data_IF_158595731920
#
_entry.id   IF_158595731920
#
_cell.length_a   1.000
_cell.length_b   1.000
_cell.length_c   1.000
_cell.angle_alpha   90.00
_cell.angle_beta   90.00
_cell.angle_gamma   90.00
#
_symmetry.space_group_name_H-M   'P 1'
#
loop_
_entity.id
_entity.type
_entity.pdbx_description
1 polymer ?
#
# COMPACT_ATOMS: atom_id res chain seq x y z
N UNK A 1 -4.14 11.12 -26.82
CA UNK A 1 -3.89 9.50 -27.02
C UNK A 1 -3.40 8.70 -25.61
N UNK A 2 -4.32 8.29 -24.85
CA UNK A 2 -4.23 7.47 -23.51
C UNK A 2 -3.72 6.13 -23.84
N UNK A 3 -2.93 5.43 -23.56
CA UNK A 3 -1.93 4.74 -23.51
C UNK A 3 -2.86 3.39 -23.08
N UNK A 4 -3.09 2.26 -24.10
CA UNK A 4 -4.03 1.03 -23.96
C UNK A 4 -3.41 0.04 -22.91
N UNK A 5 -4.05 -0.91 -22.46
CA UNK A 5 -3.92 -1.70 -21.19
C UNK A 5 -2.35 -2.07 -21.46
N UNK A 6 -1.62 -1.74 -20.17
CA UNK A 6 -0.18 -2.22 -20.03
C UNK A 6 0.04 -4.12 -19.73
N UNK A 7 -1.27 -4.43 -20.26
CA UNK A 7 -0.93 -5.58 -20.00
C UNK A 7 -0.29 -6.84 -21.18
N UNK A 8 0.16 -6.33 -21.73
CA UNK A 8 1.20 -7.06 -23.03
C UNK A 8 2.29 -6.07 -22.87
N UNK A 9 3.12 -6.31 -22.20
CA UNK A 9 5.01 -5.91 -22.26
C UNK A 9 5.39 -5.56 -20.87
N UNK A 10 6.52 -5.81 -21.14
CA UNK A 10 7.94 -5.65 -20.04
C UNK A 10 7.28 -4.20 -19.08
N UNK A 11 6.56 -4.70 -17.64
CA UNK A 11 6.79 -3.72 -16.85
C UNK A 11 7.26 -2.89 -16.55
N UNK A 12 8.43 -2.88 -16.61
CA UNK A 12 10.16 -1.71 -16.47
C UNK A 12 9.58 -0.76 -17.70
N UNK A 13 9.63 -1.42 -19.03
CA UNK A 13 9.63 -0.76 -20.41
C UNK A 13 8.26 0.06 -20.03
N UNK A 14 7.08 -0.30 -19.61
CA UNK A 14 5.44 0.80 -19.83
C UNK A 14 5.54 1.87 -19.03
N UNK A 15 6.59 1.84 -17.58
CA UNK A 15 7.01 2.47 -16.66
C UNK A 15 7.82 3.70 -17.06
N UNK A 16 8.58 3.29 -18.09
CA UNK A 16 9.78 3.90 -18.48
C UNK A 16 10.99 3.94 -17.35
N UNK A 17 10.92 2.64 -17.07
CA UNK A 17 12.03 2.35 -15.92
C UNK A 17 13.01 1.96 -16.28
N UNK A 18 13.25 1.28 -17.45
CA UNK A 18 14.06 0.27 -18.03
C UNK A 18 15.40 1.33 -18.38
N UNK A 19 15.14 2.69 -18.64
CA UNK A 19 16.16 3.53 -18.65
C UNK A 19 17.32 4.05 -17.98
N UNK A 20 16.35 4.01 -16.55
CA UNK A 20 16.81 4.21 -15.35
C UNK A 20 17.41 3.37 -14.53
N UNK A 21 16.96 2.06 -15.28
CA UNK A 21 17.59 1.06 -14.38
C UNK A 21 19.15 0.55 -14.71
N UNK A 22 19.35 0.94 -16.50
CA UNK A 22 20.64 1.07 -17.15
C UNK A 22 21.27 2.22 -16.16
N UNK A 23 20.81 2.95 -16.53
CA UNK A 23 21.23 4.37 -15.44
C UNK A 23 21.85 4.17 -14.62
N UNK A 24 21.46 3.23 -13.53
CA UNK A 24 21.26 3.02 -11.72
C UNK A 24 22.43 1.98 -12.02
N UNK A 25 22.90 0.89 -12.77
CA UNK A 25 23.15 -0.05 -13.22
C UNK A 25 25.07 -0.11 -14.12
N UNK A 26 25.10 1.29 -14.48
CA UNK A 26 26.31 1.93 -15.38
C UNK A 26 27.41 0.98 -14.65
N UNK A 27 27.68 1.19 -13.77
CA UNK A 27 28.80 0.90 -12.68
C UNK A 27 29.35 -0.82 -12.98
N UNK A 28 28.47 -1.52 -12.87
CA UNK A 28 28.10 -3.14 -13.60
C UNK A 28 28.45 -3.40 -14.90
N UNK A 29 28.84 -5.13 -14.79
CA UNK A 29 29.19 -5.61 -16.36
C UNK A 29 28.15 -5.20 -16.38
N UNK A 30 28.14 -6.04 -18.32
CA UNK A 30 27.11 -6.31 -18.73
C UNK A 30 26.16 -7.31 -18.35
N UNK A 31 26.84 -8.59 -17.72
CA UNK A 31 26.29 -9.76 -17.15
C UNK A 31 25.55 -9.66 -16.15
N UNK A 32 25.83 -8.95 -15.21
CA UNK A 32 25.75 -8.67 -13.65
C UNK A 32 24.28 -7.22 -14.17
N UNK A 33 23.93 -6.53 -15.11
CA UNK A 33 22.97 -5.78 -15.52
C UNK A 33 22.38 -6.83 -15.83
N UNK A 34 22.17 -7.50 -17.05
CA UNK A 34 21.34 -8.51 -17.46
C UNK A 34 20.31 -9.39 -15.98
N UNK A 35 21.21 -9.98 -15.40
CA UNK A 35 21.39 -11.01 -13.95
C UNK A 35 20.04 -10.06 -13.27
N UNK A 36 20.25 -8.33 -12.91
CA UNK A 36 19.65 -7.25 -12.15
C UNK A 36 18.43 -7.34 -12.88
N UNK A 37 18.41 -6.74 -14.14
CA UNK A 37 17.27 -6.95 -14.96
C UNK A 37 16.08 -7.90 -15.28
N UNK A 38 16.94 -9.44 -15.30
CA UNK A 38 16.17 -10.64 -14.98
C UNK A 38 15.29 -10.58 -13.75
N UNK A 39 15.54 -10.60 -12.71
CA UNK A 39 15.57 -10.60 -11.44
C UNK A 39 14.28 -9.56 -10.94
N UNK A 40 14.97 -8.10 -12.04
CA UNK A 40 13.64 -7.29 -11.40
C UNK A 40 12.23 -7.76 -12.51
N UNK A 41 12.66 -8.37 -13.50
CA UNK A 41 11.51 -8.78 -14.31
C UNK A 41 10.71 -10.12 -13.78
N UNK A 42 11.25 -10.51 -12.73
CA UNK A 42 10.68 -12.14 -12.19
C UNK A 42 10.19 -11.73 -11.28
N UNK A 43 10.43 -10.60 -10.31
CA UNK A 43 9.92 -9.75 -9.50
C UNK A 43 8.31 -9.12 -9.59
N UNK A 44 8.51 -8.25 -10.98
CA UNK A 44 7.38 -7.66 -11.73
C UNK A 44 6.69 -8.90 -12.73
N UNK A 45 6.70 -9.45 -12.46
CA UNK A 45 6.33 -10.99 -13.54
C UNK A 45 4.62 -10.96 -13.08
N UNK A 46 3.85 -11.50 -14.39
CA UNK A 46 2.39 -11.71 -14.15
C UNK A 46 2.26 -12.34 -12.97
N UNK A 47 3.15 -14.09 -12.75
CA UNK A 47 3.22 -15.17 -11.95
C UNK A 47 3.24 -14.56 -10.49
N UNK A 48 4.50 -13.32 -10.52
CA UNK A 48 4.32 -12.91 -8.89
C UNK A 48 3.65 -11.65 -8.80
N UNK A 49 3.24 -10.86 -9.47
CA UNK A 49 2.16 -9.59 -10.29
C UNK A 49 0.79 -9.84 -9.46
N UNK A 50 0.30 -11.03 -10.39
CA UNK A 50 -1.10 -11.37 -10.39
C UNK A 50 -1.43 -10.78 -11.85
N UNK A 51 -1.97 -11.45 -12.23
CA UNK A 51 -2.73 -10.38 -13.61
C UNK A 51 -3.90 -9.09 -12.79
N UNK A 52 -3.81 -8.53 -11.77
CA UNK A 52 -5.03 -7.88 -11.17
C UNK A 52 -4.15 -6.42 -10.60
N UNK A 53 -3.06 -6.66 -10.04
CA UNK A 53 -1.74 -5.21 -9.97
C UNK A 53 -1.99 -4.31 -10.75
N UNK A 54 -2.53 -4.91 -12.58
CA UNK A 54 -2.72 -4.01 -13.51
C UNK A 54 -3.98 -3.12 -13.45
N UNK A 55 -4.91 -3.97 -13.10
CA UNK A 55 -6.13 -3.21 -13.14
C UNK A 55 -6.84 -2.56 -12.38
N UNK A 56 -5.82 -1.85 -11.05
CA UNK A 56 -6.06 -1.44 -9.96
C UNK A 56 -5.57 0.55 -10.45
N UNK A 57 -4.33 0.60 -12.03
CA UNK A 57 -4.35 1.51 -12.52
C UNK A 57 -4.99 2.10 -13.78
N UNK A 58 -6.35 1.09 -14.35
CA UNK A 58 -6.90 1.62 -15.42
C UNK A 58 -8.57 0.96 -14.85
N UNK A 59 -9.12 1.65 -14.09
CA UNK A 59 -10.38 1.61 -14.08
C UNK A 59 -11.47 2.44 -14.87
N UNK A 60 -11.32 1.93 -16.44
CA UNK A 60 -12.20 3.13 -17.21
C UNK A 60 -13.55 2.61 -16.44
N UNK A 61 -14.78 3.41 -15.88
CA UNK A 61 -16.23 3.06 -15.55
C UNK A 61 -16.50 2.59 -16.69
N UNK A 62 -17.09 1.58 -16.59
CA UNK A 62 -18.12 0.31 -17.32
C UNK A 62 -19.38 0.79 -16.62
N UNK A 63 -20.41 1.59 -17.14
CA UNK A 63 -21.85 2.04 -16.50
C UNK A 63 -22.42 0.60 -15.63
N UNK A 64 -22.45 0.61 -14.13
CA UNK A 64 -23.20 -0.43 -13.37
C UNK A 64 -24.52 -0.11 -13.95
N UNK A 65 -25.40 -0.85 -14.24
CA UNK A 65 -26.65 -0.26 -13.81
C UNK A 65 -27.00 -1.49 -12.82
N UNK A 66 -27.14 -0.34 -11.59
CA UNK A 66 -27.39 -0.78 -10.50
C UNK A 66 -29.33 -0.37 -10.38
N UNK A 67 -30.02 -1.01 -10.28
CA UNK A 67 -31.94 -0.69 -9.97
C UNK A 67 -31.44 0.94 -8.80
N UNK A 68 -32.60 1.67 -9.16
CA UNK A 68 -33.18 2.61 -8.77
C UNK A 68 -33.48 2.60 -7.41
N UNK A 69 -32.90 2.88 -6.37
CA UNK A 69 -32.96 2.62 -4.92
C UNK A 69 -31.95 3.33 -4.55
N UNK A 70 -31.94 4.24 -3.63
CA UNK A 70 -31.13 4.90 -2.61
C UNK A 70 -29.57 5.21 -2.90
N UNK A 71 -29.07 5.90 -4.06
CA UNK A 71 -28.00 6.88 -3.89
C UNK A 71 -28.55 8.32 -3.55
N UNK A 72 -27.92 8.29 -2.29
CA UNK A 72 -28.32 10.15 -1.71
C UNK A 72 -27.42 10.78 -2.50
N UNK A 73 -27.36 11.61 -2.77
CA UNK A 73 -26.45 12.91 -3.70
C UNK A 73 -26.13 13.64 -2.45
N UNK A 74 -25.23 13.39 -1.55
CA UNK A 74 -25.05 14.85 -0.03
C UNK A 74 -24.37 15.76 -0.07
N UNK A 75 -23.53 15.66 -1.81
CA UNK A 75 -22.68 16.85 -1.55
C UNK A 75 -22.16 16.66 -3.36
N UNK A 76 -21.63 17.94 -3.66
CA UNK A 76 -21.91 18.14 -5.45
C UNK A 76 -20.37 17.48 -5.48
N UNK A 77 -20.58 16.53 -6.43
CA UNK A 77 -18.68 15.95 -6.95
C UNK A 77 -18.25 14.94 -6.24
N UNK A 78 -18.99 13.88 -5.19
CA UNK A 78 -19.32 12.75 -4.50
C UNK A 78 -20.05 11.90 -4.30
N UNK A 79 -19.63 10.43 -5.02
CA UNK A 79 -21.36 9.12 -4.99
C UNK A 79 -20.26 8.58 -3.56
N UNK A 80 -21.41 9.46 -2.24
CA UNK A 80 -21.48 8.36 -1.13
C UNK A 80 -22.64 8.45 -0.38
N UNK A 81 -23.03 7.68 0.63
CA UNK A 81 -24.17 7.41 1.38
C UNK A 81 -24.07 8.34 2.26
N UNK A 82 -23.21 8.40 2.71
CA UNK A 82 -23.46 8.73 4.24
C UNK A 82 -22.17 9.23 4.76
N UNK A 83 -21.31 10.19 5.15
CA UNK A 83 -19.95 11.07 5.29
C UNK A 83 -19.33 10.02 6.22
N UNK A 84 -20.40 9.79 7.63
CA UNK A 84 -19.68 8.72 8.38
C UNK A 84 -19.13 7.92 8.29
N UNK A 85 -19.41 6.78 7.27
CA UNK A 85 -20.09 5.52 6.73
C UNK A 85 -19.55 5.52 5.10
N UNK A 86 -18.75 6.27 4.59
CA UNK A 86 -18.46 6.27 3.18
C UNK A 86 -17.21 5.01 3.70
N UNK A 87 -16.00 5.67 4.47
CA UNK A 87 -15.04 4.59 4.09
C UNK A 87 -15.67 3.05 4.56
N UNK A 88 -16.77 2.96 5.65
CA UNK A 88 -17.10 1.37 6.17
C UNK A 88 -17.88 0.65 4.96
N UNK A 89 -18.59 1.63 3.93
CA UNK A 89 -19.29 1.30 2.91
C UNK A 89 -18.41 0.96 1.55
N UNK A 90 -17.30 1.68 1.30
CA UNK A 90 -16.24 1.24 0.43
C UNK A 90 -15.20 -0.04 0.75
N UNK A 91 -14.74 -0.61 1.88
CA UNK A 91 -14.04 -1.69 2.33
C UNK A 91 -15.32 -2.59 2.72
N UNK A 92 -16.38 -3.05 2.59
CA UNK A 92 -17.59 -3.52 2.68
C UNK A 92 -17.62 -3.94 1.15
N UNK A 93 -17.67 -3.25 0.06
CA UNK A 93 -17.85 -3.13 -1.30
C UNK A 93 -16.62 -4.17 -1.75
N UNK A 94 -15.29 -2.80 -1.32
CA UNK A 94 -13.76 -3.88 -1.73
C UNK A 94 -13.96 -5.81 -1.29
N UNK A 95 -13.96 -5.76 0.12
CA UNK A 95 -13.65 -6.85 0.71
C UNK A 95 -15.18 -8.02 -0.26
N UNK A 96 -16.25 -7.39 -0.52
CA UNK A 96 -17.19 -8.35 -1.19
C UNK A 96 -16.73 -8.41 -2.64
N UNK A 97 -16.02 -7.86 -3.27
CA UNK A 97 -15.33 -8.26 -4.68
C UNK A 97 -14.49 -9.32 -4.85
N UNK A 98 -13.60 -9.51 -3.53
CA UNK A 98 -13.04 -10.43 -3.52
C UNK A 98 -12.60 -11.38 -2.96
N UNK A 99 -13.38 -12.39 -3.25
CA UNK A 99 -13.22 -14.08 -1.95
C UNK A 99 -12.44 -14.17 -1.07
N UNK A 100 -10.87 -13.81 -1.81
CA UNK A 100 -9.56 -13.86 -0.96
C UNK A 100 -9.66 -13.21 0.55
N UNK A 101 -10.70 -12.24 0.63
CA UNK A 101 -10.32 -10.69 1.50
C UNK A 101 -11.54 -11.53 2.74
N UNK A 102 -11.11 -10.43 3.48
CA UNK A 102 -12.42 -10.43 4.75
C UNK A 102 -11.95 -9.11 5.92
N UNK A 103 -13.20 -8.81 6.26
CA UNK A 103 -12.97 -7.60 6.70
C UNK A 103 -13.42 -7.85 8.33
N UNK A 104 -12.44 -7.09 9.06
CA UNK A 104 -12.33 -6.88 10.64
C UNK A 104 -12.43 -5.45 10.57
N UNK A 105 -13.28 -5.28 11.53
CA UNK A 105 -13.71 -3.12 11.53
C UNK A 105 -13.45 -2.91 10.33
N UNK A 106 -12.32 -1.93 10.53
CA UNK A 106 -11.74 -1.66 8.98
C UNK A 106 -10.44 -2.05 8.22
N UNK A 107 -10.20 -3.27 9.39
CA UNK A 107 -9.19 -3.46 8.97
C UNK A 107 -8.97 -4.46 7.25
N UNK A 108 -8.40 -4.75 6.34
CA UNK A 108 -8.96 -5.95 5.35
C UNK A 108 -7.55 -6.81 5.50
N UNK A 109 -8.25 -7.95 5.46
CA UNK A 109 -6.95 -9.18 5.82
C UNK A 109 -7.33 -10.05 4.60
N UNK A 110 -5.99 -10.93 4.31
CA UNK A 110 -6.12 -11.90 3.22
C UNK A 110 -6.83 -12.85 4.42
N UNK A 111 -7.33 -14.19 3.28
CA UNK A 111 -7.85 -15.30 4.43
C UNK A 111 -6.74 -16.39 4.07
N UNK A 112 -5.84 -16.05 3.03
CA UNK A 112 -5.26 -17.54 2.36
C UNK A 112 -4.25 -17.57 3.66
N UNK A 113 -3.23 -18.78 3.78
CA UNK A 113 -2.58 -19.08 4.62
C UNK A 113 -1.20 -17.49 4.82
N UNK A 114 -0.70 -17.06 5.70
CA UNK A 114 -0.11 -16.07 5.66
C UNK A 114 1.53 -16.82 6.11
N UNK A 115 2.38 -15.27 5.61
CA UNK A 115 3.92 -16.15 5.72
C UNK A 115 3.91 -15.79 6.77
N UNK A 116 5.04 -16.40 7.49
CA UNK A 116 5.57 -16.31 8.71
C UNK A 116 6.35 -15.33 9.41
N UNK A 117 5.97 -14.21 8.51
CA UNK A 117 6.26 -12.77 8.22
C UNK A 117 5.38 -11.97 7.82
N UNK A 118 4.52 -11.11 8.52
CA UNK A 118 2.93 -10.68 7.57
C UNK A 118 3.57 -9.00 7.82
N UNK A 119 3.37 -8.95 6.54
CA UNK A 119 3.58 -7.32 6.70
C UNK A 119 2.17 -6.79 6.17
N UNK A 120 1.90 -6.18 7.06
CA UNK A 120 1.13 -4.99 8.05
C UNK A 120 1.18 -3.11 7.32
N UNK A 121 0.55 -2.57 6.63
CA UNK A 121 0.07 -1.72 6.58
C UNK A 121 -0.58 -0.73 6.36
N UNK A 122 -1.38 0.72 7.08
CA UNK A 122 -2.37 1.64 6.95
C UNK A 122 -1.96 3.06 6.95
N UNK A 123 -3.14 3.63 6.73
CA UNK A 123 -3.02 5.07 6.12
C UNK A 123 -4.66 5.42 6.29
N UNK A 124 -4.95 6.65 6.77
CA UNK A 124 -5.93 7.21 6.39
C UNK A 124 -6.82 7.35 5.37
N UNK A 125 -7.96 6.91 4.81
CA UNK A 125 -8.99 6.73 3.50
C UNK A 125 -8.62 8.19 2.86
N UNK A 126 -8.83 7.60 1.60
CA UNK A 126 -9.07 8.52 0.36
C UNK A 126 -7.33 9.09 -0.33
N UNK A 127 -6.92 7.39 -0.46
CA UNK A 127 -5.43 7.36 -1.24
C UNK A 127 -6.28 6.33 -2.32
N UNK A 128 -7.14 5.72 -1.98
CA UNK A 128 -7.29 3.98 -2.73
C UNK A 128 -6.51 4.19 -4.12
N UNK A 129 -5.80 2.60 -4.76
CA UNK A 129 -6.09 1.94 -4.10
C UNK A 129 -5.33 1.87 -2.72
N UNK A 130 -4.39 2.60 -2.79
CA UNK A 130 -3.47 2.59 -1.55
C UNK A 130 -4.29 2.84 -0.22
N UNK A 131 -4.01 2.30 0.98
CA UNK A 131 -3.12 0.45 1.32
C UNK A 131 -4.01 -0.12 0.99
N UNK A 132 -4.86 -0.45 1.14
CA UNK A 132 -6.25 -1.54 0.83
C UNK A 132 -5.98 -2.44 -0.04
N UNK A 133 -6.06 -1.97 -1.52
CA UNK A 133 -6.08 -2.49 -2.50
C UNK A 133 -4.60 -3.76 -2.69
N UNK A 134 -3.72 -3.09 -1.92
CA UNK A 134 -2.62 -4.13 -1.85
C UNK A 134 -2.52 -5.08 -1.07
N UNK A 135 -3.70 -5.29 -0.30
CA UNK A 135 -3.77 -6.93 0.80
C UNK A 135 -3.91 -7.98 -0.06
N UNK A 136 -2.65 -8.78 0.13
CA UNK A 136 -2.91 -10.35 -1.00
C UNK A 136 -1.72 -10.64 -1.04
N UNK A 137 -1.52 -12.01 -1.64
CA UNK A 137 -0.13 -12.80 -1.45
C UNK A 137 0.59 -11.82 -2.23
N UNK A 138 2.19 -12.19 -1.83
CA UNK A 138 3.08 -11.20 -2.09
C UNK A 138 3.20 -9.90 -2.21
N UNK A 139 2.13 -9.41 -1.58
CA UNK A 139 2.32 -7.78 -1.26
C UNK A 139 1.84 -7.61 0.93
N UNK A 140 0.54 -7.20 0.85
CA UNK A 140 0.45 -7.10 2.55
C UNK A 140 -0.95 -8.12 2.87
N UNK A 141 -0.23 -8.72 4.08
CA UNK A 141 -1.13 -9.61 4.62
C UNK A 141 -2.10 -9.36 5.35
N UNK A 142 -2.22 -7.80 5.76
CA UNK A 142 -3.36 -6.93 6.19
C UNK A 142 -2.98 -5.89 6.11
N UNK A 143 -4.36 -4.80 5.91
CA UNK A 143 -4.06 -3.48 5.80
C UNK A 143 -5.01 -2.70 6.80
N UNK A 144 -5.01 -1.69 7.28
CA UNK A 144 -5.69 -1.30 8.58
C UNK A 144 -5.93 0.21 8.13
N UNK A 145 -7.64 0.91 7.28
CA UNK A 145 -7.28 1.96 7.20
C UNK A 145 -8.29 3.01 8.05
N UNK A 146 -8.07 4.16 8.04
CA UNK A 146 -8.89 5.29 9.19
C UNK A 146 -9.98 5.94 8.77
N UNK A 147 -10.21 6.76 8.88
CA UNK A 147 -11.15 8.18 8.14
C UNK A 147 -10.27 8.63 7.54
N UNK A 148 -11.14 9.36 6.24
CA UNK A 148 -10.79 10.05 5.29
C UNK A 148 -9.62 11.30 5.62
N UNK A 149 -8.23 10.66 5.07
CA UNK A 149 -7.09 11.58 5.40
C UNK A 149 -6.71 11.98 7.01
N UNK A 150 -7.95 10.34 7.93
CA UNK A 150 -6.78 10.22 9.34
C UNK A 150 -6.28 8.80 9.53
N UNK A 151 -5.47 8.90 10.47
CA UNK A 151 -4.46 7.66 10.46
C UNK A 151 -5.09 6.91 11.22
N UNK A 152 -5.34 5.26 11.15
CA UNK A 152 -6.06 4.69 11.40
C UNK A 152 -5.88 4.55 13.59
N UNK A 153 -6.90 4.59 14.45
CA UNK A 153 -6.83 4.78 15.94
C UNK A 153 -5.84 3.22 16.09
N UNK A 154 -4.93 3.94 17.24
CA UNK A 154 -3.57 2.78 17.52
C UNK A 154 -4.15 1.54 18.36
N UNK A 155 -5.32 2.01 19.09
CA UNK A 155 -6.15 0.37 19.45
C UNK A 155 -6.82 -0.41 18.74
N UNK A 156 -7.45 0.27 16.94
CA UNK A 156 -7.44 -0.85 16.29
C UNK A 156 -6.17 -1.45 15.35
N UNK A 157 -5.18 -0.70 15.36
CA UNK A 157 -3.97 -1.32 14.81
C UNK A 157 -3.51 -2.31 15.58
N UNK A 158 -3.47 -2.04 16.91
CA UNK A 158 -3.44 -3.24 17.96
C UNK A 158 -3.93 -4.24 18.13
N UNK A 159 -5.38 -3.85 17.84
CA UNK A 159 -5.99 -4.90 17.66
C UNK A 159 -6.05 -6.14 16.38
N UNK A 160 -5.73 -5.30 15.28
CA UNK A 160 -5.18 -5.84 14.15
C UNK A 160 -3.72 -7.01 14.29
N UNK A 161 -2.58 -6.12 14.81
CA UNK A 161 -1.63 -6.91 14.97
C UNK A 161 -1.95 -8.54 15.91
N UNK A 162 -2.89 -8.51 17.04
CA UNK A 162 -3.09 -9.51 17.91
C UNK A 162 -3.92 -10.41 16.82
N UNK A 163 -4.56 -10.30 16.25
CA UNK A 163 -5.18 -10.98 15.09
C UNK A 163 -4.05 -11.55 14.38
N UNK A 164 -3.29 -10.89 13.96
CA UNK A 164 -2.02 -11.22 13.05
C UNK A 164 -1.46 -12.37 13.79
N UNK A 165 -1.20 -12.43 14.62
CA UNK A 165 -0.80 -12.98 15.83
C UNK A 165 -1.17 -14.33 15.81
N UNK A 166 -2.65 -14.58 15.99
CA UNK A 166 -3.22 -15.64 16.28
C UNK A 166 -3.38 -16.43 15.07
N UNK A 167 -3.29 -15.86 13.60
CA UNK A 167 -3.62 -16.25 12.60
C UNK A 167 -2.49 -17.15 12.15
N UNK A 168 -1.04 -16.85 12.85
CA UNK A 168 0.20 -17.85 13.38
C UNK A 168 0.46 -16.84 12.68
N UNK A 169 0.90 -15.37 12.23
CA UNK A 169 2.70 -14.72 12.23
C UNK A 169 3.40 -15.03 13.48
N UNK A 170 4.44 -15.37 12.81
CA UNK A 170 5.33 -15.17 13.50
C UNK A 170 6.41 -13.77 14.03
N UNK A 171 6.66 -13.08 13.38
CA UNK A 171 6.76 -11.97 13.27
C UNK A 171 6.32 -11.00 12.44
N UNK A 172 6.03 -9.60 12.90
CA UNK A 172 5.17 -8.94 12.02
C UNK A 172 6.47 -7.70 11.48
N UNK A 173 6.07 -7.30 10.57
CA UNK A 173 6.71 -6.20 10.16
C UNK A 173 5.79 -5.02 9.68
N UNK A 174 5.58 -3.77 10.38
CA UNK A 174 4.56 -2.11 9.97
C UNK A 174 5.52 -1.70 8.79
N UNK A 175 4.66 -1.34 7.61
CA UNK A 175 5.24 -0.32 7.15
C UNK A 175 4.23 0.94 6.60
N UNK A 176 4.79 1.71 7.32
CA UNK A 176 3.99 3.09 7.43
C UNK A 176 4.72 4.45 6.74
N UNK A 177 3.95 5.20 5.77
CA UNK A 177 3.79 6.56 5.88
C UNK A 177 5.03 7.13 6.76
N UNK A 178 5.62 8.38 6.34
CA UNK A 178 6.05 9.43 6.96
C UNK A 178 5.22 10.56 7.59
N UNK A 179 4.18 10.36 8.13
CA UNK A 179 3.40 11.69 8.61
C UNK A 179 3.02 11.36 10.06
N UNK A 180 3.44 12.29 11.04
CA UNK A 180 3.08 12.45 12.25
C UNK A 180 1.51 11.57 12.88
N UNK A 181 0.19 11.46 12.13
CA UNK A 181 -0.11 10.90 12.45
C UNK A 181 -0.11 9.08 12.79
N UNK A 182 0.07 8.76 11.44
CA UNK A 182 0.59 7.27 11.16
C UNK A 182 1.38 7.00 12.88
N UNK A 183 2.30 7.64 12.47
CA UNK A 183 4.11 7.32 13.09
C UNK A 183 3.52 7.51 15.04
N UNK A 184 2.53 8.05 15.07
CA UNK A 184 2.55 8.28 16.46
C UNK A 184 1.39 6.89 16.76
N UNK A 185 0.41 6.87 15.96
CA UNK A 185 -0.50 5.66 16.42
C UNK A 185 -0.14 3.76 15.89
N UNK A 186 0.97 4.08 15.12
CA UNK A 186 1.30 2.71 14.57
C UNK A 186 2.42 2.44 15.83
N UNK A 187 2.96 3.56 15.96
CA UNK A 187 4.12 3.05 17.53
C UNK A 187 3.56 2.97 18.52
N UNK A 188 2.45 3.56 19.26
CA UNK A 188 1.76 3.45 20.43
C UNK A 188 1.44 1.75 20.20
N UNK A 189 0.85 1.55 18.90
CA UNK A 189 0.43 -0.02 18.84
C UNK A 189 1.40 -0.61 18.63
N UNK A 190 2.60 -0.84 18.12
CA UNK A 190 3.81 -1.27 18.53
C UNK A 190 4.22 -1.63 19.99
N UNK A 191 4.65 -0.86 20.48
CA UNK A 191 4.86 -0.79 21.75
C UNK A 191 3.93 -1.66 22.77
N UNK A 192 2.75 -1.72 22.69
CA UNK A 192 1.58 -2.39 23.17
C UNK A 192 1.85 -3.93 22.90
N UNK A 193 2.03 -4.04 21.57
CA UNK A 193 2.37 -5.59 20.96
C UNK A 193 3.40 -6.21 21.82
N UNK A 194 5.21 -5.40 22.01
CA UNK A 194 5.82 -5.63 22.55
C UNK A 194 5.80 -5.97 24.07
N UNK A 195 5.00 -5.50 24.67
CA UNK A 195 4.36 -6.24 25.85
C UNK A 195 3.61 -7.30 25.85
N UNK A 196 3.43 -7.87 25.12
CA UNK A 196 2.95 -9.41 25.10
C UNK A 196 4.22 -10.12 23.96
N UNK A 197 5.13 -10.14 24.15
CA UNK A 197 6.42 -10.86 23.57
C UNK A 197 6.04 -10.46 21.99
N UNK A 198 5.30 -9.83 21.46
CA UNK A 198 5.10 -9.73 19.85
C UNK A 198 6.29 -9.43 19.15
N UNK A 199 7.33 -9.98 18.20
CA UNK A 199 8.33 -10.04 17.38
C UNK A 199 7.79 -9.28 16.04
N UNK A 200 8.22 -7.89 16.60
CA UNK A 200 7.38 -6.89 15.89
C UNK A 200 8.70 -5.35 15.54
N UNK A 201 8.64 -4.95 14.19
CA UNK A 201 9.58 -3.91 13.85
C UNK A 201 8.75 -3.08 12.95
N UNK A 202 8.94 -2.05 12.45
CA UNK A 202 8.23 -1.10 11.79
C UNK A 202 9.57 0.22 11.08
N UNK A 203 9.42 -0.03 9.21
CA UNK A 203 9.91 0.60 8.33
C UNK A 203 8.97 1.79 7.92
N UNK A 204 9.67 2.87 8.62
CA UNK A 204 8.97 4.17 8.11
C UNK A 204 9.46 4.74 6.47
N UNK A 205 8.90 5.15 5.70
CA UNK A 205 8.68 5.19 4.35
C UNK A 205 8.81 7.36 4.19
N UNK A 206 9.81 7.35 3.76
CA UNK A 206 9.98 9.03 3.42
C UNK A 206 10.72 9.16 2.36
N UNK A 207 10.20 8.99 1.05
CA UNK A 207 10.51 9.10 -0.18
C UNK A 207 10.55 10.64 -0.82
N UNK A 208 9.28 12.09 -0.51
CA UNK A 208 9.09 12.89 -0.98
C UNK A 208 10.01 13.75 -0.69
N UNK A 209 10.93 14.40 -2.12
CA UNK A 209 12.08 15.11 -2.27
C UNK A 209 11.45 17.06 -2.23
N UNK A 210 10.20 16.60 -2.42
CA UNK A 210 9.46 18.30 -2.68
C UNK A 210 10.03 19.00 -1.29
N UNK A 211 9.78 18.85 0.01
CA UNK A 211 9.53 19.48 1.08
C UNK A 211 11.10 18.84 1.94
N UNK A 212 11.57 20.17 2.42
CA UNK A 212 12.96 20.26 3.58
C UNK A 212 11.75 20.52 5.52
N UNK A 213 10.89 19.33 5.74
CA UNK A 213 10.01 19.68 6.96
C UNK A 213 11.11 19.32 8.16
N UNK A 214 10.87 20.03 9.36
CA UNK A 214 11.41 19.50 10.28
C UNK A 214 11.03 17.84 10.91
N UNK A 215 10.34 17.23 10.51
CA UNK A 215 9.71 16.70 10.54
C UNK A 215 10.51 15.06 9.73
N UNK A 216 11.00 15.22 9.00
CA UNK A 216 12.10 14.82 7.89
C UNK A 216 10.60 14.36 6.43
N UNK A 217 11.18 13.98 5.47
CA UNK A 217 10.24 14.09 3.98
C UNK A 217 8.99 13.06 4.65
N UNK A 218 8.20 12.92 3.52
CA UNK A 218 6.48 12.57 3.71
C UNK A 218 7.28 11.21 2.77
N UNK A 219 6.31 10.36 3.30
CA UNK A 219 6.05 9.38 2.91
C UNK A 219 4.52 9.35 1.59
N UNK A 220 5.07 8.72 0.35
CA UNK A 220 4.26 8.82 -0.65
C UNK A 220 4.49 7.26 -1.60
N UNK A 221 3.94 7.30 -3.18
CA UNK A 221 4.19 6.29 -4.09
C UNK A 221 5.22 5.65 -3.56
N UNK A 222 6.71 6.08 -3.10
CA UNK A 222 7.88 5.14 -3.39
C UNK A 222 7.12 3.33 -2.18
N UNK A 223 6.16 4.22 -1.29
CA UNK A 223 5.80 2.99 -0.79
C UNK A 223 5.61 1.69 -0.92
N UNK A 224 5.02 1.63 -1.76
CA UNK A 224 4.46 0.24 -2.84
C UNK A 224 5.35 -0.18 -3.27
N UNK A 225 6.61 0.30 -3.71
CA UNK A 225 7.91 -0.59 -4.64
C UNK A 225 8.38 -1.63 -3.02
N UNK A 226 8.17 -0.47 -1.97
CA UNK A 226 8.89 -1.48 -0.18
C UNK A 226 8.02 -2.28 0.22
N UNK A 227 6.41 -2.10 -0.19
CA UNK A 227 5.73 -3.14 0.01
C UNK A 227 5.89 -4.38 -0.99
N UNK A 228 5.87 -4.41 -1.92
CA UNK A 228 6.40 -5.33 -3.26
C UNK A 228 7.63 -5.73 -2.86
N UNK A 229 8.56 -5.36 -2.51
CA UNK A 229 9.34 -6.41 -1.89
C UNK A 229 9.67 -7.02 -0.89
N UNK A 230 9.18 -6.33 0.25
CA UNK A 230 8.85 -7.04 1.63
C UNK A 230 7.35 -8.47 1.46
N UNK A 231 6.60 -7.79 0.29
CA UNK A 231 5.80 -9.05 0.19
C UNK A 231 6.13 -10.48 -0.19
N UNK A 232 6.76 -9.82 -0.81
CA UNK A 232 7.47 -10.75 -1.88
C UNK A 232 8.37 -11.90 -0.79
N UNK A 233 9.59 -10.91 -0.34
CA UNK A 233 10.38 -11.72 0.69
C UNK A 233 9.66 -12.66 1.84
N UNK A 234 8.88 -12.21 2.37
CA UNK A 234 7.91 -12.53 3.28
C UNK A 234 7.34 -14.09 2.62
N UNK A 235 6.79 -13.92 1.32
CA UNK A 235 6.57 -15.41 0.89
C UNK A 235 7.36 -16.28 0.22
N UNK A 236 8.74 -15.32 0.43
CA UNK A 236 9.38 -16.93 -0.04
C UNK A 236 10.30 -17.56 1.58
N UNK A 237 9.52 -16.72 2.57
CA UNK A 237 10.24 -17.63 3.95
C UNK A 237 11.49 -16.85 4.41
N UNK A 238 11.23 -15.57 4.00
CA UNK A 238 12.63 -14.84 4.69
C UNK A 238 12.30 -14.40 6.29
N UNK A 239 13.00 -14.36 6.80
CA UNK A 239 13.15 -13.44 8.20
C UNK A 239 12.81 -11.98 8.07
N UNK A 240 12.13 -11.48 9.01
CA UNK A 240 11.86 -10.02 9.42
C UNK A 240 13.08 -9.38 8.96
N UNK A 241 14.65 -9.59 9.85
CA UNK A 241 15.55 -8.85 10.11
C UNK A 241 15.88 -8.74 7.97
N UNK A 242 16.41 -9.82 7.34
CA UNK A 242 16.74 -9.81 5.82
C UNK A 242 15.66 -9.01 5.50
N UNK A 243 14.24 -9.26 5.56
CA UNK A 243 13.48 -8.31 4.94
C UNK A 243 13.43 -6.47 5.17
N UNK A 244 13.93 -6.34 6.15
CA UNK A 244 14.46 -4.78 6.59
C UNK A 244 15.62 -4.40 5.82
N UNK A 245 16.84 -5.34 6.01
CA UNK A 245 17.81 -5.39 5.53
C UNK A 245 17.72 -4.80 3.65
N UNK A 246 17.15 -5.58 2.92
CA UNK A 246 16.73 -5.17 1.92
C UNK A 246 16.63 -3.50 1.32
N UNK A 247 14.62 -3.95 2.09
CA UNK A 247 14.22 -2.82 1.95
C UNK A 247 14.39 -1.60 2.40
N UNK A 248 15.45 -1.36 3.52
CA UNK A 248 16.38 -0.05 3.86
C UNK A 248 17.35 0.11 2.68
N UNK A 249 18.28 -0.87 2.32
CA UNK A 249 18.99 -0.76 0.94
C UNK A 249 17.80 -0.30 -0.16
N UNK A 250 16.90 -0.13 -0.50
CA UNK A 250 15.77 0.27 -1.47
C UNK A 250 15.73 1.78 -1.39
N UNK A 251 15.39 1.88 0.20
CA UNK A 251 14.43 3.13 0.38
C UNK A 251 15.57 4.24 0.51
N UNK A 252 17.18 3.84 0.43
CA UNK A 252 17.77 5.05 0.38
C UNK A 252 18.34 5.39 -0.71
N UNK A 253 18.02 4.86 -1.88
CA UNK A 253 17.99 5.36 -3.44
C UNK A 253 16.15 5.77 -3.87
N UNK A 254 15.46 5.53 -2.92
CA UNK A 254 13.76 5.69 -3.55
C UNK A 254 13.78 7.60 -2.96
N UNK A 255 13.48 7.65 -4.28
CA UNK A 255 13.02 9.20 -4.42
C UNK A 255 11.51 9.51 -5.04
N UNK A 256 10.80 10.18 -4.31
CA UNK A 256 9.44 10.69 -5.41
C UNK A 256 9.33 12.08 -5.12
N UNK A 257 8.65 12.51 -6.04
CA UNK A 257 8.03 14.25 -6.24
C UNK A 257 6.76 14.28 -6.79
N UNK A 258 5.60 15.27 -6.17
CA UNK A 258 4.30 14.78 -6.74
C UNK A 258 4.29 16.57 -7.14
N UNK A 259 3.50 16.76 -8.26
CA UNK A 259 3.18 18.03 -8.65
C UNK A 259 1.48 17.82 -8.83
N UNK A 260 0.43 18.94 -8.43
CA UNK A 260 -0.81 18.87 -8.48
C UNK A 260 -1.23 20.44 -8.95
N UNK A 261 -2.35 20.18 -9.89
CA UNK A 261 -2.64 21.27 -11.09
C UNK A 261 -4.05 22.24 -9.90
N UNK A 262 -3.95 21.19 -8.76
CA UNK A 262 -5.59 21.55 -8.30
C UNK A 262 -5.72 20.77 -7.23
N UNK A 263 -6.59 21.64 -5.92
CA UNK A 263 -6.62 21.54 -5.38
C UNK A 263 -7.58 19.73 -5.04
N UNK A 264 -7.71 19.21 -3.69
CA UNK A 264 -8.49 18.27 -3.90
C UNK A 264 -10.09 18.48 -2.87
N UNK A 265 -11.07 18.46 -3.29
CA UNK A 265 -12.20 18.30 -2.20
C UNK A 265 -12.87 17.19 -1.86
N UNK A 266 -12.04 16.91 -0.47
CA UNK A 266 -12.50 15.88 0.32
C UNK A 266 -13.87 15.76 1.02
N UNK A 267 -14.74 14.32 0.68
CA UNK A 267 -16.29 14.94 1.49
C UNK A 267 -16.32 15.38 2.71
N UNK A 268 -17.41 16.03 3.23
CA UNK A 268 -17.12 16.74 3.91
C UNK A 268 -16.61 18.76 4.17
N UNK A 269 -15.99 18.92 3.08
CA UNK A 269 -14.40 19.49 3.05
C UNK A 269 -14.45 20.82 2.41
N UNK A 270 -13.92 21.39 2.25
CA UNK A 270 -13.38 22.82 1.15
C UNK A 270 -12.38 22.27 0.25
N UNK A 271 -12.46 23.00 -1.39
CA UNK A 271 -11.10 22.47 -1.50
C UNK A 271 -9.59 22.62 -0.87
N UNK A 272 -9.01 21.85 -0.87
CA UNK A 272 -7.66 22.24 -0.48
C UNK A 272 -6.56 23.41 -0.45
N UNK A 273 -6.69 23.63 -1.97
CA UNK A 273 -6.13 24.85 -2.59
C UNK A 273 -6.67 25.64 -4.14
N UNK A 274 -6.53 26.18 -4.15
CA UNK A 274 -6.91 26.76 -5.76
C UNK A 274 -6.19 26.08 -6.81
#
# INVERSE_FOLDING_TARGET
QFFGPISQGNFLYNLGLNKRLTDLTYDKTPEEQEEILNDVEKLVSSEYMGDRFLYICAQRTNKINAPAGSFCFQMPGHFINELNSCVDDSLIGYVRTYDYLELAGRAVITRSPIPSVAVISGNGAGHEPAMVGFVGRGLLSACISGSIFASPPSADIFRLIVEMKRRGAKQILLIILNYTGDRLNFGLAMERSRELAIDIDMLVIADDIALNIPIGPRGLAGALLIIKVAGALAEQGKNMTEIVDVCQKIRAHLRTIGLSASGIRAPGHQQSFD
#
